data_IF_763096213354
#
_entry.id   IF_763096213354
#
_cell.length_a   1.000
_cell.length_b   1.000
_cell.length_c   1.000
_cell.angle_alpha   90.00
_cell.angle_beta   90.00
_cell.angle_gamma   90.00
#
_symmetry.space_group_name_H-M   'P 1'
#
loop_
_entity.id
_entity.type
_entity.pdbx_description
1 polymer ?
#
# COMPACT_ATOMS: atom_id res chain seq x y z
N UNK A 1 -0.07 7.97 51.48
CA UNK A 1 1.05 8.02 50.22
C UNK A 1 1.27 6.18 49.75
N UNK A 2 1.51 5.19 49.99
CA UNK A 2 1.73 3.95 49.49
C UNK A 2 0.79 3.41 48.37
N UNK A 3 -0.49 3.54 48.68
CA UNK A 3 -1.38 3.15 47.83
C UNK A 3 -1.64 3.77 46.27
N UNK A 4 -1.66 5.24 46.67
CA UNK A 4 -1.24 5.92 45.17
C UNK A 4 -0.37 5.89 44.14
N UNK A 5 0.93 5.35 44.76
CA UNK A 5 2.12 4.76 43.87
C UNK A 5 1.97 2.99 43.53
N UNK A 6 1.16 2.54 44.42
CA UNK A 6 0.82 1.26 43.57
C UNK A 6 -0.45 1.33 42.22
N UNK A 7 -1.20 2.28 42.56
CA UNK A 7 -2.25 2.36 42.19
C UNK A 7 -1.40 3.27 40.31
N UNK A 8 -0.67 4.46 40.93
CA UNK A 8 -0.12 4.92 39.48
C UNK A 8 1.40 3.60 38.71
N UNK A 9 1.56 2.94 39.79
CA UNK A 9 2.23 1.45 38.77
C UNK A 9 1.38 0.46 37.93
N UNK A 10 0.11 -0.10 38.61
CA UNK A 10 -0.71 -0.28 37.77
C UNK A 10 -1.41 -0.08 36.40
N UNK A 11 -1.40 1.53 36.55
CA UNK A 11 -2.19 2.48 35.14
C UNK A 11 -1.22 2.94 34.28
N UNK A 12 0.68 2.60 34.94
CA UNK A 12 1.32 3.01 33.80
C UNK A 12 1.88 1.51 32.81
N UNK A 13 1.53 0.44 33.83
CA UNK A 13 1.75 -0.95 33.11
C UNK A 13 0.51 -1.08 32.16
N UNK A 14 -0.87 -0.45 32.27
CA UNK A 14 -1.81 -0.83 31.41
C UNK A 14 -1.66 0.10 30.28
N UNK A 15 -1.59 1.28 30.33
CA UNK A 15 -0.86 1.83 29.71
C UNK A 15 0.20 1.18 28.35
N UNK A 16 1.12 1.03 28.82
CA UNK A 16 2.04 -0.17 28.53
C UNK A 16 2.01 -0.92 27.66
N UNK A 17 0.57 -1.78 27.98
CA UNK A 17 0.28 -2.83 27.57
C UNK A 17 -1.00 -2.38 25.97
N UNK A 18 -1.10 -1.49 25.94
CA UNK A 18 -2.35 -0.68 25.02
C UNK A 18 -1.45 -0.20 23.67
N UNK A 19 -0.49 -0.19 24.35
CA UNK A 19 1.08 0.29 22.65
C UNK A 19 1.01 -0.74 22.15
N UNK A 20 1.58 -2.14 22.55
CA UNK A 20 1.31 -3.45 22.21
C UNK A 20 0.57 -3.74 21.23
N UNK A 21 -0.56 -3.41 21.40
CA UNK A 21 -1.96 -4.14 20.54
C UNK A 21 -1.87 -3.04 18.85
N UNK A 22 -1.54 -1.64 18.89
CA UNK A 22 -1.47 -0.97 17.92
C UNK A 22 -0.56 -1.77 16.75
N UNK A 23 0.62 -2.37 17.42
CA UNK A 23 1.48 -3.08 16.01
C UNK A 23 1.37 -4.30 15.58
N UNK A 24 0.45 -5.04 16.01
CA UNK A 24 -0.35 -6.60 15.84
C UNK A 24 -0.80 -6.30 14.21
N UNK A 25 -2.02 -5.43 14.17
CA UNK A 25 -3.21 -5.41 12.96
C UNK A 25 -2.08 -4.77 11.79
N UNK A 26 -1.00 -3.95 12.11
CA UNK A 26 -0.25 -3.10 10.77
C UNK A 26 0.76 -4.20 10.49
N UNK A 27 0.95 -5.14 11.26
CA UNK A 27 2.37 -6.52 10.75
C UNK A 27 1.74 -7.33 10.07
N UNK A 28 0.43 -7.69 10.58
CA UNK A 28 -0.53 -8.55 9.93
C UNK A 28 -1.59 -8.01 8.66
N UNK A 29 -1.29 -6.77 8.02
CA UNK A 29 -1.69 -6.11 6.78
C UNK A 29 -0.46 -6.28 6.23
N UNK A 30 0.62 -5.70 6.78
CA UNK A 30 1.61 -5.93 6.16
C UNK A 30 2.12 -7.12 5.29
N UNK A 31 2.00 -8.54 5.95
CA UNK A 31 2.36 -9.65 5.83
C UNK A 31 1.26 -9.79 4.65
N UNK A 32 -0.11 -9.57 4.67
CA UNK A 32 -0.69 -10.33 3.70
C UNK A 32 -0.81 -8.97 2.36
N UNK A 33 -0.43 -7.96 2.49
CA UNK A 33 0.23 -6.88 1.19
C UNK A 33 1.03 -7.73 0.35
N UNK A 34 2.24 -8.29 1.72
CA UNK A 34 3.61 -9.04 0.75
C UNK A 34 3.11 -9.91 0.33
N UNK A 35 2.15 -10.88 0.90
CA UNK A 35 1.61 -12.31 -0.56
C UNK A 35 1.13 -12.21 -1.56
N UNK A 36 0.06 -10.92 -1.21
CA UNK A 36 -0.43 -10.47 -2.62
C UNK A 36 0.76 -9.85 -3.69
N UNK A 37 1.41 -8.97 -3.09
CA UNK A 37 2.28 -8.62 -4.34
C UNK A 37 3.36 -9.92 -4.93
N UNK A 38 3.57 -10.41 -3.61
CA UNK A 38 4.37 -12.11 -4.26
C UNK A 38 3.86 -12.79 -5.38
N UNK A 39 2.57 -12.92 -5.26
CA UNK A 39 1.45 -13.68 -6.19
C UNK A 39 1.40 -12.84 -7.13
N UNK A 40 1.21 -11.98 -7.55
CA UNK A 40 1.23 -10.65 -9.00
C UNK A 40 2.60 -10.80 -9.41
N UNK A 41 3.68 -10.70 -9.06
CA UNK A 41 5.10 -10.83 -9.36
C UNK A 41 5.20 -12.32 -10.11
N UNK A 42 4.29 -13.17 -10.05
CA UNK A 42 4.79 -14.29 -10.87
C UNK A 42 4.55 -14.04 -12.15
N UNK A 43 3.87 -13.41 -12.15
CA UNK A 43 3.29 -12.77 -13.81
C UNK A 43 3.83 -12.02 -14.41
N UNK A 44 4.93 -11.29 -13.72
CA UNK A 44 5.02 -9.51 -14.28
C UNK A 44 7.47 -10.05 -14.59
N UNK A 45 7.66 -9.45 -15.20
CA UNK A 45 7.38 -7.78 -15.90
C UNK A 45 6.60 -8.63 -16.97
N UNK A 46 5.46 -7.25 -17.35
CA UNK A 46 4.16 -7.88 -18.74
C UNK A 46 4.50 -6.30 -19.08
N UNK A 47 3.95 -6.23 -20.43
CA UNK A 47 3.46 -5.69 -21.29
C UNK A 47 2.05 -5.12 -21.15
N UNK A 48 1.98 -3.95 -20.71
CA UNK A 48 0.59 -3.33 -20.51
C UNK A 48 -0.11 -2.91 -21.92
N UNK A 49 0.78 -1.62 -22.20
CA UNK A 49 0.39 -0.93 -23.33
C UNK A 49 1.55 -0.17 -24.29
N UNK A 50 1.65 0.06 -25.04
CA UNK A 50 2.53 0.28 -26.39
C UNK A 50 3.69 0.82 -25.97
N UNK A 51 3.69 1.66 -24.78
CA UNK A 51 5.24 2.27 -24.18
C UNK A 51 5.27 1.90 -22.54
N UNK A 52 4.13 1.28 -22.19
CA UNK A 52 4.42 1.02 -20.84
C UNK A 52 3.98 -0.73 -20.51
N UNK A 53 5.41 -0.95 -19.33
CA UNK A 53 5.64 -1.97 -18.74
C UNK A 53 5.53 -1.85 -17.04
N UNK A 54 4.69 -3.35 -17.05
CA UNK A 54 4.70 -3.34 -15.40
C UNK A 54 5.38 -4.02 -15.19
N UNK A 55 6.50 -3.75 -14.08
CA UNK A 55 7.94 -4.76 -14.13
C UNK A 55 7.61 -5.42 -12.39
N UNK A 56 6.65 -4.57 -11.90
CA UNK A 56 7.11 -5.39 -10.36
C UNK A 56 5.83 -4.53 -9.11
N UNK A 57 5.39 -5.16 -8.10
CA UNK A 57 4.96 -5.16 -6.88
C UNK A 57 5.82 -5.01 -5.71
N UNK A 58 5.60 -4.33 -5.10
CA UNK A 58 6.47 -3.85 -3.75
C UNK A 58 5.48 -3.67 -2.32
N UNK A 59 6.04 -3.91 -1.70
CA UNK A 59 5.38 -3.59 0.14
C UNK A 59 6.21 -2.65 0.64
N UNK A 60 5.89 -1.17 1.34
CA UNK A 60 6.58 -1.13 1.99
C UNK A 60 6.53 -0.95 3.70
N UNK A 61 7.50 -1.17 4.92
CA UNK A 61 6.88 -1.01 5.94
C UNK A 61 5.70 -0.71 6.71
N UNK A 62 5.52 0.63 6.24
CA UNK A 62 4.75 1.05 6.76
C UNK A 62 2.87 0.66 5.78
N UNK A 63 3.34 -0.01 4.90
CA UNK A 63 1.86 -0.90 4.62
C UNK A 63 1.50 -0.21 3.71
N UNK A 64 2.53 0.67 2.54
CA UNK A 64 2.42 1.21 1.12
C UNK A 64 2.27 0.40 0.01
N UNK A 65 1.45 -0.28 -0.83
CA UNK A 65 1.76 -0.85 -2.03
C UNK A 65 2.03 -0.45 -3.34
N UNK A 66 3.00 -0.64 -3.64
CA UNK A 66 3.92 -0.17 -4.67
C UNK A 66 3.87 -0.44 -6.01
N UNK A 67 3.66 0.36 -7.02
CA UNK A 67 3.46 -0.26 -8.18
C UNK A 67 4.86 0.26 -9.63
N UNK A 68 5.91 -0.72 -9.92
CA UNK A 68 6.91 -0.55 -10.58
C UNK A 68 6.32 -0.61 -11.61
N UNK A 69 6.33 0.45 -12.62
CA UNK A 69 6.25 0.40 -14.27
C UNK A 69 7.71 1.22 -14.90
N UNK A 70 7.43 0.71 -16.27
CA UNK A 70 9.00 1.22 -16.97
C UNK A 70 7.83 1.95 -18.53
N UNK A 71 8.56 2.76 -17.89
CA UNK A 71 7.92 3.54 -19.73
C UNK A 71 9.33 3.62 -20.62
N UNK A 72 8.74 3.14 -22.25
CA UNK A 72 9.40 2.43 -22.65
C UNK A 72 9.03 3.18 -24.49
N UNK A 73 10.34 3.27 -25.14
CA UNK A 73 10.10 3.83 -26.97
C UNK A 73 9.38 5.27 -27.06
N UNK A 74 9.55 5.87 -25.87
CA UNK A 74 9.51 7.30 -26.19
C UNK A 74 10.43 8.34 -25.44
N UNK A 75 10.62 9.50 -26.37
CA UNK A 75 11.39 10.27 -26.05
C UNK A 75 11.42 11.75 -25.01
N UNK A 76 10.35 12.03 -24.56
CA UNK A 76 9.78 12.57 -23.98
C UNK A 76 8.52 11.54 -22.76
N UNK A 77 9.12 10.89 -21.72
CA UNK A 77 8.23 10.16 -20.91
C UNK A 77 7.60 11.06 -19.88
N UNK A 78 8.36 12.13 -19.15
CA UNK A 78 7.29 13.17 -18.21
C UNK A 78 6.07 13.69 -19.12
N UNK A 79 6.48 14.32 -20.52
CA UNK A 79 4.91 14.66 -20.90
C UNK A 79 4.13 13.40 -21.24
N UNK A 80 4.48 12.42 -21.55
CA UNK A 80 3.35 11.50 -20.95
C UNK A 80 2.74 11.43 -20.05
N UNK A 81 3.74 11.41 -19.07
CA UNK A 81 3.23 10.89 -17.36
C UNK A 81 2.13 12.10 -16.85
N UNK A 82 2.67 13.24 -16.97
CA UNK A 82 1.23 14.35 -17.08
C UNK A 82 0.61 14.56 -17.56
N UNK A 83 0.04 14.11 -18.79
CA UNK A 83 -0.77 14.30 -19.62
C UNK A 83 -1.54 12.94 -19.18
N UNK A 84 -1.57 11.88 -18.76
CA UNK A 84 -1.94 10.63 -18.25
C UNK A 84 -2.68 10.56 -16.82
N UNK A 85 -1.62 11.45 -15.97
CA UNK A 85 -1.96 11.40 -14.78
C UNK A 85 -3.45 11.73 -14.34
N UNK A 86 -4.27 12.96 -14.89
CA UNK A 86 -5.57 12.90 -14.63
C UNK A 86 -6.58 12.22 -14.99
N UNK A 87 -6.43 11.53 -15.98
CA UNK A 87 -7.24 10.38 -17.17
C UNK A 87 -7.10 9.04 -16.07
N UNK A 88 -5.60 8.95 -15.57
CA UNK A 88 -5.29 7.63 -14.74
C UNK A 88 -6.34 7.76 -13.24
N UNK A 89 -6.24 8.62 -12.75
CA UNK A 89 -7.46 8.82 -11.39
C UNK A 89 -8.62 8.61 -11.72
N UNK A 90 -9.25 9.29 -12.52
CA UNK A 90 -10.61 9.13 -12.94
C UNK A 90 -10.91 7.89 -13.32
N UNK A 91 -9.52 7.35 -14.07
CA UNK A 91 -10.07 5.61 -14.16
C UNK A 91 -10.20 4.82 -13.10
N UNK A 92 -9.26 5.06 -12.06
CA UNK A 92 -8.63 4.33 -10.87
C UNK A 92 -10.25 4.76 -9.81
N UNK A 93 -10.82 6.03 -9.85
CA UNK A 93 -12.12 5.81 -8.84
C UNK A 93 -13.27 5.28 -9.51
N UNK A 94 -13.30 4.77 -10.28
CA UNK A 94 -14.08 3.90 -11.19
C UNK A 94 -14.02 2.45 -10.88
N UNK A 95 -12.80 1.99 -11.18
CA UNK A 95 -12.29 0.93 -10.48
C UNK A 95 -12.19 0.27 -9.05
N UNK A 96 -11.72 1.53 -8.34
CA UNK A 96 -11.64 0.92 -7.20
C UNK A 96 -13.33 1.48 -6.90
N UNK A 97 -14.33 1.42 -7.02
CA UNK A 97 -15.71 1.34 -6.95
C UNK A 97 -16.56 0.39 -7.20
N UNK A 98 -15.80 -0.63 -8.37
CA UNK A 98 -16.66 -1.98 -9.33
C UNK A 98 -15.84 -2.84 -8.93
N UNK A 99 -14.28 -2.90 -8.70
CA UNK A 99 -13.77 -4.13 -8.66
C UNK A 99 -13.68 -4.76 -7.25
N UNK A 100 -14.38 -5.44 -7.14
CA UNK A 100 -14.51 -6.27 -5.90
C UNK A 100 -13.01 -6.42 -5.31
N UNK A 101 -11.68 -7.08 -6.01
CA UNK A 101 -10.44 -7.24 -5.74
C UNK A 101 -9.98 -6.51 -5.23
N UNK A 102 -10.16 -5.28 -5.75
CA UNK A 102 -9.78 -3.68 -5.12
C UNK A 102 -10.13 -3.52 -3.82
N UNK A 103 -11.56 -3.66 -3.23
CA UNK A 103 -11.90 -3.65 -2.17
C UNK A 103 -11.06 -4.10 -0.92
N UNK A 104 -10.51 -4.80 -0.60
CA UNK A 104 -9.45 -4.87 0.24
C UNK A 104 -8.56 -4.20 0.35
N UNK A 105 -8.13 -3.28 -0.53
CA UNK A 105 -6.98 -2.45 -0.66
C UNK A 105 -7.57 -1.06 -0.07
N UNK A 106 -9.19 -0.82 -0.11
CA UNK A 106 -9.81 0.37 0.20
C UNK A 106 -10.18 0.22 1.87
N UNK A 107 -10.68 -1.13 1.98
CA UNK A 107 -11.44 -1.66 3.56
C UNK A 107 -9.94 -1.54 4.44
N UNK A 108 -8.73 -1.84 4.09
CA UNK A 108 -7.61 -1.42 4.77
C UNK A 108 -6.50 -0.58 4.57
N UNK A 109 -7.67 1.12 3.94
CA UNK A 109 -7.14 2.28 3.46
C UNK A 109 -5.55 2.15 3.66
N UNK A 110 -5.40 0.66 2.61
CA UNK A 110 -4.02 1.15 1.80
C UNK A 110 -3.55 2.27 0.77
N UNK A 111 -2.50 2.95 1.03
CA UNK A 111 -1.75 3.62 0.35
C UNK A 111 -1.18 2.70 -0.74
N UNK A 112 -1.94 3.26 -2.34
CA UNK A 112 -1.16 2.95 -3.36
C UNK A 112 -0.03 4.08 -4.16
N UNK A 113 1.13 3.62 -4.46
CA UNK A 113 1.93 4.41 -4.83
C UNK A 113 2.19 4.13 -6.49
N UNK A 114 2.08 4.57 -7.77
CA UNK A 114 2.45 3.81 -8.64
C UNK A 114 3.90 5.01 -9.18
N UNK A 115 4.98 4.52 -9.31
CA UNK A 115 6.34 4.52 -9.47
C UNK A 115 6.53 3.93 -11.12
N UNK A 116 7.20 5.55 -11.79
CA UNK A 116 7.17 5.28 -13.36
C UNK A 116 9.00 5.82 -13.73
#
# INVERSE_FOLDING_TARGET
MKKYKILSYIFAIAISLLLIQCNSDKKKLNRELTKIAAEWNRSTPVALEAHTRFDSVGVTPDNVFQYYYTITNIDNPQELIASYKNEMLEKMDKMYATDRSLQFFVENGVTMEYIY
#
